data_IF_574538385992
#
_entry.id   IF_574538385992
#
_cell.length_a   1.000
_cell.length_b   1.000
_cell.length_c   1.000
_cell.angle_alpha   90.00
_cell.angle_beta   90.00
_cell.angle_gamma   90.00
#
_symmetry.space_group_name_H-M   'P 1'
#
loop_
_entity.id
_entity.type
_entity.pdbx_description
1 polymer ?
#
# COMPACT_ATOMS: atom_id res chain seq x y z
N UNK A 1 -7.99 29.37 -12.26
CA UNK A 1 -6.99 30.14 -12.42
C UNK A 1 -6.58 31.05 -11.35
N UNK A 2 -6.93 31.01 -10.22
CA UNK A 2 -6.20 31.77 -9.13
C UNK A 2 -5.15 30.89 -8.82
N UNK A 3 -5.16 29.80 -8.65
CA UNK A 3 -3.79 28.63 -8.32
C UNK A 3 -2.68 28.66 -9.19
N UNK A 4 -3.12 28.87 -10.52
CA UNK A 4 -1.92 29.10 -11.72
C UNK A 4 -1.06 30.43 -11.32
N UNK A 5 -2.03 31.34 -10.89
CA UNK A 5 -1.47 32.84 -10.73
C UNK A 5 -0.49 32.78 -9.60
N UNK A 6 -1.21 32.15 -8.82
CA UNK A 6 -0.26 32.11 -7.52
C UNK A 6 0.94 31.10 -7.94
N UNK A 7 1.03 30.05 -8.73
CA UNK A 7 2.30 29.45 -8.72
C UNK A 7 3.25 30.00 -10.04
N UNK A 8 2.77 30.88 -11.35
CA UNK A 8 3.34 31.92 -11.46
C UNK A 8 3.98 32.90 -10.78
N UNK A 9 3.74 33.57 -9.34
CA UNK A 9 3.49 34.23 -8.66
C UNK A 9 5.06 33.26 -7.55
N UNK A 10 5.05 32.40 -6.97
CA UNK A 10 6.26 31.57 -6.03
C UNK A 10 7.22 31.60 -7.06
N UNK A 11 7.56 31.22 -8.42
CA UNK A 11 8.63 30.93 -9.22
C UNK A 11 9.17 32.13 -9.68
N UNK A 12 8.57 33.41 -8.86
CA UNK A 12 9.15 34.66 -9.09
C UNK A 12 10.19 34.78 -8.16
N UNK A 13 11.55 35.43 -8.33
CA UNK A 13 12.65 35.47 -6.88
C UNK A 13 12.20 36.75 -6.25
N UNK A 14 11.15 37.34 -6.36
CA UNK A 14 11.33 38.98 -5.53
C UNK A 14 10.09 38.51 -4.45
N UNK A 15 9.83 37.25 -4.91
CA UNK A 15 8.53 37.20 -3.82
C UNK A 15 9.06 37.18 -2.60
N UNK A 16 8.39 37.34 -1.46
CA UNK A 16 8.83 37.83 0.24
C UNK A 16 7.19 37.45 0.88
N UNK A 17 7.11 36.67 1.28
CA UNK A 17 6.28 35.87 2.18
C UNK A 17 6.36 36.57 3.75
N UNK A 18 5.56 37.36 4.51
CA UNK A 18 5.64 37.03 6.02
C UNK A 18 4.97 36.07 6.55
N UNK A 19 4.94 35.90 7.77
CA UNK A 19 4.74 34.68 8.48
C UNK A 19 3.43 34.81 8.14
N UNK A 20 2.58 35.39 8.09
CA UNK A 20 0.93 34.86 8.35
C UNK A 20 0.28 35.01 6.65
N UNK A 21 1.39 35.05 5.72
CA UNK A 21 1.21 35.12 4.42
C UNK A 21 1.27 33.48 4.39
N UNK A 22 2.68 32.73 4.49
CA UNK A 22 3.13 31.65 4.75
C UNK A 22 2.08 30.84 5.17
N UNK A 23 1.84 30.75 6.13
CA UNK A 23 0.21 30.23 7.24
C UNK A 23 -0.81 30.20 6.37
N UNK A 24 -0.82 31.04 5.42
CA UNK A 24 -2.69 31.12 5.05
C UNK A 24 -1.86 30.30 3.27
N UNK A 25 -0.95 30.38 2.71
CA UNK A 25 -0.63 29.83 1.92
C UNK A 25 -0.56 28.58 1.93
N UNK A 26 -0.15 27.64 2.59
CA UNK A 26 0.73 26.47 3.18
C UNK A 26 -0.62 26.13 3.50
N UNK A 27 -2.09 26.49 4.54
CA UNK A 27 -2.91 25.77 4.66
C UNK A 27 -4.07 25.66 3.34
N UNK A 28 -3.79 26.94 2.75
CA UNK A 28 -4.52 27.08 1.61
C UNK A 28 -4.29 25.46 0.18
N UNK A 29 -3.07 25.24 0.42
CA UNK A 29 -2.11 24.57 -1.12
C UNK A 29 -3.05 23.11 -0.47
N UNK A 30 -2.43 22.97 1.26
CA UNK A 30 -2.92 21.26 1.72
C UNK A 30 -4.01 21.73 1.43
N UNK A 31 -5.14 22.34 1.54
CA UNK A 31 -6.20 21.71 1.51
C UNK A 31 -6.84 21.37 -0.33
N UNK A 32 -5.80 22.77 -1.25
CA UNK A 32 -6.33 21.83 -2.83
C UNK A 32 -5.90 20.64 -3.00
N UNK A 33 -4.94 19.88 -2.31
CA UNK A 33 -5.07 18.69 -2.48
C UNK A 33 -6.15 17.57 -1.86
N UNK A 34 -6.86 17.85 -1.12
CA UNK A 34 -8.16 17.65 -1.60
C UNK A 34 -9.42 17.92 -2.30
N UNK A 35 -8.82 18.87 -3.48
CA UNK A 35 -10.10 19.16 -3.88
C UNK A 35 -11.04 18.01 -4.99
N UNK A 36 -11.83 18.66 -5.62
CA UNK A 36 -13.00 16.99 -6.53
C UNK A 36 -12.29 17.45 -7.88
N UNK A 37 -11.42 18.13 -8.36
CA UNK A 37 -10.79 18.33 -9.65
C UNK A 37 -9.02 17.80 -9.60
N UNK A 38 -8.92 16.76 -10.48
CA UNK A 38 -7.66 16.08 -9.97
C UNK A 38 -6.63 17.57 -10.77
N UNK A 39 -7.38 18.14 -11.45
CA UNK A 39 -6.11 19.49 -12.04
C UNK A 39 -5.68 20.29 -11.21
N UNK A 40 -6.53 20.91 -10.03
CA UNK A 40 -6.24 21.34 -9.29
C UNK A 40 -5.73 20.97 -8.22
N UNK A 41 -5.73 19.78 -7.90
CA UNK A 41 -4.84 18.84 -6.87
C UNK A 41 -3.75 19.28 -7.60
N UNK A 42 -3.37 18.31 -8.96
CA UNK A 42 -2.14 18.25 -9.65
C UNK A 42 -1.22 20.01 -9.87
N UNK A 43 -1.98 20.94 -10.17
CA UNK A 43 -1.46 22.26 -9.83
C UNK A 43 -0.63 22.39 -8.77
N UNK A 44 -2.17 22.04 -7.53
CA UNK A 44 -1.73 22.56 -5.74
C UNK A 44 -0.28 21.58 -5.44
N UNK A 45 0.02 20.52 -6.00
CA UNK A 45 1.33 19.77 -6.02
C UNK A 45 2.43 20.31 -6.82
N UNK A 46 2.10 20.80 -8.00
CA UNK A 46 2.80 21.58 -8.71
C UNK A 46 3.58 23.04 -7.91
N UNK A 47 2.59 23.74 -6.74
CA UNK A 47 2.35 24.71 -6.15
C UNK A 47 4.07 24.67 -4.88
N UNK A 48 4.27 23.15 -4.50
CA UNK A 48 4.87 22.78 -3.52
C UNK A 48 6.10 23.05 -3.75
N UNK A 49 6.38 22.64 -4.51
CA UNK A 49 7.50 22.46 -5.27
C UNK A 49 8.98 24.05 -4.92
N UNK A 50 8.14 25.30 -5.84
CA UNK A 50 8.88 26.34 -5.57
C UNK A 50 8.68 27.03 -4.09
N UNK A 51 6.95 26.26 -3.60
CA UNK A 51 6.90 27.18 -2.34
C UNK A 51 8.24 26.82 -1.10
N UNK A 52 8.14 25.40 -1.23
CA UNK A 52 9.53 25.20 -0.36
C UNK A 52 10.88 25.51 0.26
N UNK A 53 11.26 26.72 -1.28
CA UNK A 53 12.27 27.84 -1.61
C UNK A 53 11.92 28.73 -0.79
N UNK A 54 10.65 29.40 -0.41
CA UNK A 54 10.15 30.88 -0.15
C UNK A 54 9.99 30.92 1.34
N UNK A 55 9.21 29.79 1.62
CA UNK A 55 8.90 29.72 3.62
C UNK A 55 9.94 29.09 4.22
N UNK A 56 9.81 29.47 5.46
CA UNK A 56 10.76 29.24 6.43
C UNK A 56 10.63 28.00 6.94
N UNK A 57 11.76 26.86 7.18
CA UNK A 57 12.18 25.90 7.77
C UNK A 57 10.55 25.20 8.25
N UNK A 58 9.85 25.69 9.67
CA UNK A 58 8.78 25.51 10.38
C UNK A 58 7.53 25.00 8.98
N UNK A 59 7.42 26.16 8.13
CA UNK A 59 6.29 25.43 7.52
C UNK A 59 6.47 24.69 6.59
N UNK A 60 8.28 24.48 5.86
CA UNK A 60 8.37 23.39 5.37
C UNK A 60 8.17 21.73 5.99
N UNK A 61 8.32 21.84 7.52
CA UNK A 61 8.04 20.97 8.47
C UNK A 61 6.60 20.47 8.11
N UNK A 62 5.55 21.78 8.19
CA UNK A 62 4.18 21.60 8.49
C UNK A 62 3.71 20.70 7.27
N UNK A 63 4.18 21.21 5.64
CA UNK A 63 3.98 20.53 4.72
C UNK A 63 4.14 18.97 4.60
N UNK A 64 5.38 18.78 4.95
CA UNK A 64 5.96 17.22 5.06
C UNK A 64 5.15 16.69 6.39
N UNK A 65 4.54 16.99 7.30
CA UNK A 65 4.20 16.47 7.95
C UNK A 65 2.41 16.31 7.64
N UNK A 66 1.71 16.91 7.24
CA UNK A 66 0.77 16.93 6.29
C UNK A 66 0.77 16.00 5.07
N UNK A 67 1.54 15.95 4.45
CA UNK A 67 2.16 15.08 3.28
C UNK A 67 1.59 13.62 3.76
N UNK A 68 2.98 13.18 4.87
CA UNK A 68 2.73 12.24 5.27
C UNK A 68 1.89 11.50 6.06
N UNK A 69 0.41 12.48 6.70
CA UNK A 69 -0.28 11.84 7.54
C UNK A 69 -1.02 11.62 6.39
N UNK A 70 -1.62 12.35 4.79
CA UNK A 70 -2.09 12.30 4.20
C UNK A 70 -1.97 10.95 3.01
N UNK A 71 -0.77 10.40 3.55
CA UNK A 71 -0.38 9.38 2.62
C UNK A 71 -0.88 7.70 3.18
N UNK A 72 -1.22 7.97 4.33
CA UNK A 72 -2.48 7.14 5.31
C UNK A 72 -3.17 7.01 5.63
N UNK A 73 -3.94 7.95 4.75
CA UNK A 73 -5.69 8.46 4.56
C UNK A 73 -6.50 6.62 3.75
N UNK A 74 -7.21 6.75 4.28
CA UNK A 74 -8.31 5.90 3.86
C UNK A 74 -8.86 6.33 2.23
N UNK A 75 -9.16 7.09 1.92
CA UNK A 75 -9.09 8.24 0.84
C UNK A 75 -8.05 7.37 -0.38
N UNK A 76 -8.17 6.88 -1.19
CA UNK A 76 -6.76 5.85 -2.71
C UNK A 76 -6.24 7.55 -3.23
N UNK A 77 -7.42 8.55 -3.63
CA UNK A 77 -6.41 9.75 -4.29
C UNK A 77 -5.99 10.56 -3.62
N UNK A 78 -6.07 10.99 -2.17
CA UNK A 78 -5.41 11.54 -1.08
C UNK A 78 -4.11 11.16 -1.25
N UNK A 79 -3.94 9.71 -0.46
CA UNK A 79 -2.95 8.78 -0.68
C UNK A 79 -1.68 8.84 -2.21
N UNK A 80 -2.10 9.10 -3.30
CA UNK A 80 -1.71 9.48 -4.42
C UNK A 80 -1.38 10.35 -4.64
N UNK A 81 -1.85 11.59 -4.79
CA UNK A 81 -1.52 12.77 -4.92
C UNK A 81 -0.83 13.62 -3.76
N UNK A 82 -0.97 12.79 -2.25
CA UNK A 82 0.07 13.06 -1.51
C UNK A 82 1.47 12.51 -1.42
N UNK A 83 1.58 11.39 -2.10
CA UNK A 83 2.85 10.74 -2.67
C UNK A 83 3.56 11.49 -3.39
N UNK A 84 2.87 11.80 -4.66
CA UNK A 84 3.87 12.51 -5.79
C UNK A 84 3.96 14.10 -4.89
N UNK A 85 2.84 14.66 -4.10
CA UNK A 85 3.42 16.07 -2.92
C UNK A 85 4.10 16.05 -2.67
N UNK A 86 4.76 14.57 -1.80
CA UNK A 86 6.06 14.35 -0.81
C UNK A 86 7.09 14.04 -1.65
N UNK A 87 7.27 13.54 -2.70
CA UNK A 87 7.90 13.29 -3.66
C UNK A 87 8.57 14.32 -4.41
N UNK A 88 8.01 15.39 -4.60
CA UNK A 88 7.98 16.41 -5.28
C UNK A 88 8.61 17.25 -4.37
N UNK A 89 8.29 17.86 -3.13
CA UNK A 89 8.99 18.51 -1.78
C UNK A 89 10.07 18.03 -1.74
N UNK A 90 10.48 16.85 -1.24
CA UNK A 90 11.85 16.36 -1.66
C UNK A 90 12.73 16.64 -2.76
N UNK A 91 12.38 16.76 -3.61
CA UNK A 91 13.30 17.10 -4.91
C UNK A 91 13.93 18.54 -4.88
N UNK A 92 12.58 19.08 -4.71
CA UNK A 92 12.78 20.58 -4.49
C UNK A 92 13.56 20.75 -3.08
N UNK A 93 14.25 20.27 -2.06
CA UNK A 93 14.15 20.95 -0.76
C UNK A 93 16.08 21.18 -1.15
N UNK A 94 15.99 22.49 -0.47
CA UNK A 94 17.29 23.33 -0.58
C UNK A 94 18.43 22.34 0.13
N UNK A 95 19.62 21.96 -0.74
CA UNK A 95 20.67 21.35 -0.69
C UNK A 95 21.39 21.66 0.06
N UNK A 96 21.60 23.78 0.63
CA UNK A 96 22.81 23.49 1.41
C UNK A 96 21.90 24.08 3.47
N UNK A 97 20.94 23.12 3.43
CA UNK A 97 20.54 23.38 4.69
C UNK A 97 20.28 21.95 5.63
N UNK A 98 21.14 21.10 6.12
CA UNK A 98 21.58 20.43 6.49
C UNK A 98 20.56 19.73 7.80
N UNK A 99 20.15 20.74 8.20
CA UNK A 99 19.56 20.93 9.89
C UNK A 99 17.93 20.15 8.99
N UNK A 100 17.68 21.36 7.90
CA UNK A 100 16.19 20.82 7.51
C UNK A 100 15.96 19.59 6.92
N UNK A 101 17.14 19.24 6.01
CA UNK A 101 17.13 17.94 5.19
C UNK A 101 16.89 17.14 6.32
N UNK A 102 17.83 17.10 7.56
CA UNK A 102 18.00 16.45 8.60
C UNK A 102 16.26 15.95 9.04
N UNK A 103 15.94 17.29 9.59
CA UNK A 103 14.87 16.65 10.69
C UNK A 103 13.50 16.37 9.12
N UNK A 104 13.50 16.88 7.59
CA UNK A 104 12.34 16.64 6.90
C UNK A 104 12.73 14.71 6.97
N UNK A 105 13.82 14.24 6.44
CA UNK A 105 14.41 13.04 6.37
C UNK A 105 13.81 11.94 8.04
N UNK A 106 14.08 12.10 9.00
CA UNK A 106 13.66 11.76 10.27
C UNK A 106 12.26 11.53 10.60
N UNK A 107 11.47 12.67 10.16
CA UNK A 107 10.11 12.66 9.78
C UNK A 107 9.46 12.13 9.07
N UNK A 108 9.59 11.74 8.25
CA UNK A 108 9.17 10.85 6.62
C UNK A 108 10.04 9.40 7.28
N UNK A 109 10.87 9.14 7.62
CA UNK A 109 11.24 7.67 7.82
C UNK A 109 10.59 7.17 9.26
N UNK A 110 10.03 7.89 10.18
CA UNK A 110 9.06 7.27 11.09
C UNK A 110 7.89 7.31 10.51
N UNK A 111 7.21 8.01 9.82
CA UNK A 111 6.07 7.49 9.35
C UNK A 111 5.73 5.89 8.31
N UNK A 112 6.75 6.28 7.58
CA UNK A 112 7.63 5.18 6.41
C UNK A 112 7.15 3.75 7.31
N UNK A 113 8.19 3.77 7.98
CA UNK A 113 8.55 2.65 9.17
C UNK A 113 7.06 2.23 9.70
N UNK A 114 5.82 2.71 10.29
CA UNK A 114 4.86 2.26 10.43
C UNK A 114 3.94 1.79 9.71
N UNK A 115 4.15 2.40 8.60
CA UNK A 115 3.55 2.33 8.09
C UNK A 115 3.92 0.57 6.81
N UNK A 116 5.14 0.73 7.27
CA UNK A 116 5.55 -0.48 6.82
C UNK A 116 5.13 -1.76 7.59
N UNK A 117 5.70 -1.74 8.62
CA UNK A 117 4.86 -2.99 10.38
C UNK A 117 3.43 -3.51 9.22
N UNK A 118 2.80 -2.55 9.19
CA UNK A 118 1.12 -2.65 8.66
C UNK A 118 1.17 -3.06 7.25
N UNK A 119 1.85 -2.66 5.78
CA UNK A 119 2.07 -3.65 4.58
C UNK A 119 2.47 -4.97 5.12
N UNK A 120 3.25 -5.23 6.11
CA UNK A 120 4.13 -6.94 6.16
C UNK A 120 2.69 -7.54 7.06
N UNK A 121 1.96 -7.06 8.06
CA UNK A 121 1.15 -7.65 8.34
C UNK A 121 -0.27 -7.87 7.45
N UNK A 122 -0.28 -7.24 6.38
CA UNK A 122 -1.39 -7.65 5.16
C UNK A 122 -0.62 -7.98 4.27
N UNK A 123 0.73 -8.42 4.06
CA UNK A 123 1.37 -8.94 3.34
C UNK A 123 1.51 -10.28 3.41
N UNK A 124 1.35 -10.60 5.00
CA UNK A 124 1.73 -12.01 5.84
C UNK A 124 -0.26 -12.35 5.60
N UNK A 125 -1.27 -12.18 5.81
CA UNK A 125 -2.15 -12.31 5.44
C UNK A 125 -2.41 -12.79 4.15
N UNK A 126 -2.08 -12.49 3.05
CA UNK A 126 -2.20 -12.43 1.68
C UNK A 126 -1.17 -13.58 1.37
N UNK A 127 -0.11 -13.80 1.84
CA UNK A 127 0.72 -14.96 1.71
C UNK A 127 0.09 -16.27 1.86
N UNK A 128 -1.28 -16.23 2.94
CA UNK A 128 -1.86 -17.50 3.07
C UNK A 128 -3.33 -17.36 2.85
N UNK A 129 -3.97 -16.20 2.01
CA UNK A 129 -4.86 -16.08 1.40
C UNK A 129 -5.51 -17.32 0.77
N UNK A 130 -6.16 -17.72 1.19
CA UNK A 130 -6.97 -19.05 0.05
C UNK A 130 -8.95 -19.10 0.23
N UNK A 131 -9.64 -18.26 -0.43
CA UNK A 131 -10.74 -18.36 -1.00
C UNK A 131 -11.53 -19.48 -1.43
N UNK A 132 -10.27 -20.69 -1.43
CA UNK A 132 -10.78 -21.89 -1.86
C UNK A 132 -10.81 -23.01 -0.82
N UNK A 133 -10.60 -22.44 0.24
CA UNK A 133 -9.93 -23.64 1.30
C UNK A 133 -11.74 -23.16 2.35
N UNK A 134 -12.35 -24.14 2.11
CA UNK A 134 -13.35 -23.96 3.09
C UNK A 134 -12.82 -24.77 4.74
N UNK A 135 -12.41 -23.37 5.40
CA UNK A 135 -12.89 -23.67 6.71
C UNK A 135 -13.27 -24.58 7.48
N UNK A 136 -14.90 -24.98 7.18
CA UNK A 136 -15.59 -25.74 7.63
C UNK A 136 -15.14 -27.24 7.50
N UNK A 137 -14.46 -27.71 6.85
CA UNK A 137 -14.28 -29.33 6.26
C UNK A 137 -13.80 -30.03 8.02
N UNK A 138 -13.49 -29.39 8.95
CA UNK A 138 -13.09 -29.74 10.13
C UNK A 138 -14.15 -29.92 11.22
N UNK A 139 -15.00 -29.71 10.87
CA UNK A 139 -16.18 -29.51 12.03
C UNK A 139 -17.55 -30.74 11.69
N UNK A 140 -17.47 -31.35 10.47
CA UNK A 140 -17.93 -32.36 10.28
C UNK A 140 -18.11 -33.74 10.67
N UNK A 141 -16.33 -33.98 10.95
CA UNK A 141 -15.99 -35.35 10.80
C UNK A 141 -16.23 -35.90 12.74
N UNK A 142 -17.34 -35.59 13.37
CA UNK A 142 -17.42 -36.17 14.83
C UNK A 142 -19.10 -36.52 15.10
N UNK A 143 -19.97 -36.44 14.23
CA UNK A 143 -21.17 -37.27 14.14
C UNK A 143 -21.72 -38.67 13.60
N UNK A 144 -20.77 -39.62 14.22
CA UNK A 144 -21.09 -41.13 14.02
C UNK A 144 -22.91 -41.05 14.53
N UNK A 145 -23.42 -42.10 13.52
CA UNK A 145 -24.92 -42.81 14.42
C UNK A 145 -25.95 -42.82 13.22
N UNK A 146 -26.12 -44.04 12.97
CA UNK A 146 -27.39 -44.40 12.19
C UNK A 146 -28.20 -44.74 10.58
N UNK A 147 -28.28 -45.25 10.48
CA UNK A 147 -28.37 -45.53 9.02
C UNK A 147 -30.72 -45.75 8.89
N UNK A 148 -30.73 -45.55 7.37
CA UNK A 148 -31.63 -46.10 6.93
C UNK A 148 -31.38 -46.47 5.09
N UNK A 149 -31.29 -47.93 5.02
CA UNK A 149 -30.65 -48.27 3.33
C UNK A 149 -32.25 -47.90 2.86
N UNK A 150 -32.38 -47.11 1.88
CA UNK A 150 -33.90 -47.87 0.64
C UNK A 150 -33.16 -47.26 -0.92
N UNK A 151 -33.12 -48.10 -1.69
CA UNK A 151 -32.88 -48.14 -2.96
C UNK A 151 -34.24 -47.60 -3.47
N UNK A 152 -34.32 -46.65 -4.61
CA UNK A 152 -35.24 -46.66 -5.45
C UNK A 152 -34.55 -45.78 -6.38
N UNK A 153 -34.64 -46.38 -7.88
CA UNK A 153 -34.13 -46.46 -9.09
C UNK A 153 -33.85 -45.54 -9.79
N UNK A 154 -33.37 -45.41 -10.90
CA UNK A 154 -32.76 -44.16 -12.01
C UNK A 154 -34.04 -43.82 -12.68
N UNK A 155 -33.89 -42.56 -12.87
CA UNK A 155 -34.22 -41.62 -13.48
C UNK A 155 -33.43 -40.74 -14.06
N UNK A 156 -32.21 -40.90 -15.22
CA UNK A 156 -31.19 -39.81 -15.45
C UNK A 156 -31.72 -38.54 -16.36
N UNK A 157 -31.44 -37.69 -15.70
CA UNK A 157 -30.79 -36.70 -16.61
C UNK A 157 -29.48 -35.64 -15.35
N UNK A 158 -28.74 -36.29 -15.53
CA UNK A 158 -27.34 -35.26 -14.96
C UNK A 158 -27.43 -34.28 -16.06
N UNK A 159 -27.34 -32.67 -15.62
CA UNK A 159 -26.97 -31.66 -15.69
C UNK A 159 -27.30 -30.52 -14.27
N UNK A 160 -27.03 -31.10 -13.40
CA UNK A 160 -26.55 -29.76 -12.58
C UNK A 160 -24.99 -29.73 -12.97
N UNK A 161 -24.38 -28.94 -14.13
CA UNK A 161 -23.28 -28.23 -14.70
C UNK A 161 -23.16 -27.07 -13.54
N UNK A 162 -23.39 -27.14 -12.64
CA UNK A 162 -23.30 -25.83 -11.46
C UNK A 162 -21.94 -25.63 -11.61
N UNK A 163 -20.69 -25.13 -13.10
CA UNK A 163 -20.21 -23.57 -13.39
C UNK A 163 -19.76 -23.45 -11.96
N UNK A 164 -18.45 -24.26 -11.84
CA UNK A 164 -17.40 -24.15 -10.96
C UNK A 164 -16.44 -23.33 -12.49
N UNK A 165 -16.09 -22.19 -12.62
CA UNK A 165 -15.46 -21.81 -13.57
C UNK A 165 -13.93 -21.82 -12.43
N UNK A 166 -13.01 -22.77 -12.92
CA UNK A 166 -11.64 -22.97 -13.11
C UNK A 166 -11.01 -21.84 -12.36
N UNK A 167 -11.73 -20.57 -13.57
CA UNK A 167 -10.82 -19.35 -14.11
C UNK A 167 -10.75 -18.95 -13.01
N UNK A 168 -11.79 -18.52 -11.90
CA UNK A 168 -11.80 -16.91 -11.36
C UNK A 168 -10.20 -17.65 -9.84
N UNK A 169 -9.74 -18.94 -9.92
CA UNK A 169 -9.19 -19.06 -9.28
C UNK A 169 -7.79 -17.53 -8.80
N UNK A 170 -7.80 -16.48 -8.42
CA UNK A 170 -6.56 -15.54 -8.18
C UNK A 170 -6.02 -15.60 -7.02
N UNK A 171 -5.97 -16.47 -6.39
CA UNK A 171 -5.13 -16.91 -5.10
C UNK A 171 -3.73 -16.64 -5.39
N UNK A 172 -3.38 -17.55 -6.63
CA UNK A 172 -1.91 -17.36 -6.58
C UNK A 172 -1.40 -16.08 -7.77
N UNK A 173 -2.07 -15.35 -7.66
CA UNK A 173 -1.80 -13.94 -8.19
C UNK A 173 -1.40 -12.89 -7.37
N UNK A 174 -2.58 -12.96 -5.83
CA UNK A 174 -2.85 -12.15 -4.93
C UNK A 174 -1.50 -12.37 -3.88
N UNK A 175 -0.81 -13.86 -3.80
CA UNK A 175 -0.01 -14.67 -3.09
C UNK A 175 1.69 -13.98 -3.51
N UNK A 176 1.81 -14.04 -4.97
CA UNK A 176 2.26 -13.76 -5.82
C UNK A 176 2.85 -12.04 -5.67
N UNK A 177 1.68 -11.36 -5.76
CA UNK A 177 1.49 -10.23 -5.47
C UNK A 177 2.47 -9.41 -3.94
N UNK A 178 1.61 -10.27 -2.16
CA UNK A 178 2.15 -10.54 -1.43
C UNK A 178 3.23 -10.68 -1.20
N UNK A 179 3.90 -11.49 -1.78
CA UNK A 179 5.73 -12.05 -2.20
C UNK A 179 6.28 -11.44 -2.44
N UNK A 180 5.92 -10.98 -3.55
CA UNK A 180 6.69 -9.47 -4.57
C UNK A 180 7.01 -8.44 -3.12
N UNK A 181 5.98 -7.43 -2.94
CA UNK A 181 5.57 -7.02 -1.46
C UNK A 181 6.59 -6.89 -0.55
N UNK A 182 6.67 -8.15 0.16
CA UNK A 182 7.73 -8.50 0.77
C UNK A 182 9.08 -8.40 0.66
N UNK A 183 9.46 -9.01 -0.55
CA UNK A 183 10.70 -8.87 -0.92
C UNK A 183 11.32 -7.44 -1.34
N UNK A 184 10.68 -6.28 -1.65
CA UNK A 184 10.72 -5.45 -2.04
C UNK A 184 10.78 -4.56 -0.46
N UNK A 185 10.03 -5.08 0.82
CA UNK A 185 10.58 -4.69 1.84
C UNK A 185 11.72 -5.05 2.65
N UNK A 186 12.11 -6.38 2.05
CA UNK A 186 13.39 -7.08 2.54
C UNK A 186 14.50 -6.00 2.09
N UNK A 187 14.39 -5.78 0.57
CA UNK A 187 15.42 -5.31 0.28
C UNK A 187 15.85 -3.27 0.17
N UNK A 188 14.45 -3.13 0.66
CA UNK A 188 14.99 -1.74 0.84
C UNK A 188 15.29 -1.82 2.45
N UNK A 189 15.05 -2.40 3.38
CA UNK A 189 15.16 -2.42 5.09
C UNK A 189 16.00 -3.76 5.21
N UNK A 190 17.04 -3.90 5.48
CA UNK A 190 17.85 -4.79 5.63
C UNK A 190 17.47 -5.47 7.33
N UNK A 191 17.49 -4.39 8.11
CA UNK A 191 17.21 -4.25 9.48
C UNK A 191 15.92 -4.71 9.76
N UNK A 192 15.05 -5.10 9.03
CA UNK A 192 13.94 -5.46 9.59
C UNK A 192 14.00 -7.40 9.42
N UNK A 193 15.03 -7.54 8.97
CA UNK A 193 15.39 -9.21 8.21
C UNK A 193 15.16 -10.20 9.10
N UNK A 194 15.20 -9.62 10.38
CA UNK A 194 15.23 -10.70 11.25
C UNK A 194 14.00 -10.68 12.28
N UNK A 195 13.15 -10.11 11.66
CA UNK A 195 11.43 -10.07 12.90
C UNK A 195 10.76 -10.38 11.45
N UNK A 196 11.41 -10.39 10.01
CA UNK A 196 10.77 -10.82 8.82
C UNK A 196 10.66 -12.88 8.84
N UNK A 197 12.40 -12.51 8.82
CA UNK A 197 12.68 -13.74 9.02
C UNK A 197 11.73 -15.27 10.43
N UNK A 198 11.28 -13.98 11.48
CA UNK A 198 10.52 -15.08 12.46
C UNK A 198 8.93 -15.43 11.60
N UNK A 199 8.31 -14.27 11.82
CA UNK A 199 7.03 -13.88 11.02
C UNK A 199 6.81 -14.61 9.47
N UNK A 200 7.56 -14.87 8.87
CA UNK A 200 7.19 -15.02 7.32
C UNK A 200 7.91 -16.62 7.28
N UNK A 201 8.51 -16.99 8.49
CA UNK A 201 9.24 -17.94 7.52
C UNK A 201 7.90 -19.54 8.43
N UNK A 202 7.65 -19.05 8.88
CA UNK A 202 6.54 -20.22 9.90
C UNK A 202 5.66 -20.19 8.53
N UNK A 203 5.37 -18.87 8.29
CA UNK A 203 4.10 -18.77 7.17
C UNK A 203 4.39 -19.70 5.81
N UNK A 204 5.24 -19.16 5.89
CA UNK A 204 5.92 -20.34 4.08
C UNK A 204 6.27 -21.83 4.39
N UNK A 205 6.48 -22.09 5.47
CA UNK A 205 6.92 -23.86 5.85
C UNK A 205 5.38 -24.59 6.03
N UNK A 206 4.43 -23.88 6.67
CA UNK A 206 3.23 -24.36 6.53
C UNK A 206 3.05 -24.48 5.41
N UNK A 207 3.14 -23.50 4.14
CA UNK A 207 2.62 -24.20 3.26
C UNK A 207 3.04 -24.75 2.13
N UNK A 208 4.19 -25.31 2.64
CA UNK A 208 5.15 -26.23 2.44
C UNK A 208 5.18 -27.24 2.96
N UNK A 209 4.35 -27.71 3.52
CA UNK A 209 3.71 -28.91 4.56
C UNK A 209 2.29 -29.24 4.28
N UNK A 210 1.37 -28.23 3.84
CA UNK A 210 0.28 -28.68 3.12
C UNK A 210 -0.37 -29.52 1.98
N UNK A 211 -0.29 -31.16 2.58
CA UNK A 211 -0.66 -32.22 1.33
C UNK A 211 -1.66 -31.65 1.19
N UNK A 212 -1.61 -32.01 -0.31
CA UNK A 212 -2.50 -31.59 -1.51
C UNK A 212 -2.98 -30.45 -2.27
N UNK A 213 -1.15 -29.75 -2.37
CA UNK A 213 -0.68 -28.62 -3.56
C UNK A 213 -0.98 -29.89 -4.50
N UNK A 214 -1.54 -30.00 -6.03
CA UNK A 214 -1.75 -30.00 -7.13
C UNK A 214 -0.32 -29.76 -7.76
N UNK A 215 0.49 -30.66 -8.26
CA UNK A 215 1.74 -30.82 -9.52
C UNK A 215 1.75 -28.69 -9.83
N UNK A 216 0.44 -28.57 -10.12
CA UNK A 216 0.69 -27.33 -10.85
C UNK A 216 1.02 -26.04 -10.23
N UNK A 217 1.04 -26.31 -8.63
CA UNK A 217 0.92 -24.87 -7.85
C UNK A 217 2.39 -25.18 -7.30
N UNK A 218 2.61 -26.61 -7.35
CA UNK A 218 4.26 -26.62 -6.79
C UNK A 218 5.48 -26.05 -7.76
N UNK A 219 4.77 -26.09 -9.26
CA UNK A 219 5.85 -25.76 -10.17
C UNK A 219 5.32 -24.26 -10.32
N UNK A 220 4.32 -23.60 -10.09
CA UNK A 220 4.71 -21.71 -9.88
C UNK A 220 5.09 -21.60 -8.78
N UNK A 221 4.76 -21.65 -7.50
CA UNK A 221 5.81 -21.74 -6.15
C UNK A 221 7.58 -21.77 -6.53
N UNK A 222 7.49 -23.02 -7.57
CA UNK A 222 9.42 -23.10 -7.91
C UNK A 222 9.77 -22.18 -8.62
N UNK A 223 8.38 -21.38 -9.05
CA UNK A 223 9.22 -20.73 -10.49
C UNK A 223 9.92 -19.41 -9.54
N UNK A 224 8.97 -19.17 -9.05
CA UNK A 224 9.56 -18.13 -7.89
C UNK A 224 11.47 -18.00 -7.71
N UNK A 225 11.67 -18.67 -7.88
CA UNK A 225 13.32 -19.16 -7.22
C UNK A 225 14.11 -19.16 -8.69
N UNK A 226 13.49 -18.83 -9.76
CA UNK A 226 14.58 -18.78 -11.20
C UNK A 226 13.79 -17.77 -11.76
N UNK A 227 13.76 -16.77 -11.49
CA UNK A 227 13.41 -15.47 -12.40
C UNK A 227 14.15 -13.86 -11.80
#
# INVERSE_FOLDING_TARGET
>A
MATNDLMSELQKDSIKLDDDSERKVVKMLLKLLEDKNGEVQNLAVKCLGPLVNKVKDYQVETIVDALCTNMVSDKEQLRDISSIGLKTVISELPLGCSALVANVCRRITGKLSSAIEKIIEICLIYITYDPNYNYDDDINDLSDGEGTAMEIEEDGEEDAEDEYSDDDDMSWKVRRAAAKCLEAVVSSRRELLSELYKGVSPALIARFKGKYQSPKFIYQDIKIKID
#
